data_IF_085436737444
#
_entry.id   IF_085436737444
#
_cell.length_a   1.000
_cell.length_b   1.000
_cell.length_c   1.000
_cell.angle_alpha   90.00
_cell.angle_beta   90.00
_cell.angle_gamma   90.00
#
_symmetry.space_group_name_H-M   'P 1'
#
loop_
_entity.id
_entity.type
_entity.pdbx_description
1 polymer ?
#
# COMPACT_ATOMS: atom_id res chain seq x y z
N UNK A 1 25.14 -68.05 -50.75
CA UNK A 1 23.75 -66.98 -51.28
C UNK A 1 23.00 -67.29 -50.26
N UNK A 2 22.56 -68.54 -49.45
CA UNK A 2 21.53 -68.53 -48.24
C UNK A 2 22.52 -67.73 -46.99
N UNK A 3 23.70 -67.55 -46.61
CA UNK A 3 24.30 -67.11 -45.36
C UNK A 3 24.43 -65.37 -45.51
N UNK A 4 24.31 -64.94 -46.95
CA UNK A 4 24.52 -63.32 -47.16
C UNK A 4 23.13 -62.65 -46.78
N UNK A 5 21.76 -63.53 -47.10
CA UNK A 5 20.91 -62.97 -46.82
C UNK A 5 20.36 -62.50 -45.60
N UNK A 6 21.11 -63.53 -44.04
CA UNK A 6 20.70 -63.92 -42.92
C UNK A 6 21.60 -62.51 -42.80
N UNK A 7 22.62 -62.18 -42.61
CA UNK A 7 23.64 -61.44 -41.91
C UNK A 7 22.86 -59.69 -42.22
N UNK A 8 22.50 -59.46 -43.50
CA UNK A 8 21.89 -58.32 -44.17
C UNK A 8 21.03 -58.24 -43.29
N UNK A 9 19.92 -59.30 -43.05
CA UNK A 9 18.58 -59.07 -42.05
C UNK A 9 19.16 -58.75 -40.43
N UNK A 10 19.89 -59.43 -39.82
CA UNK A 10 20.69 -58.95 -38.79
C UNK A 10 20.91 -57.45 -38.53
N UNK A 11 21.50 -57.11 -39.18
CA UNK A 11 21.58 -55.90 -39.63
C UNK A 11 21.07 -54.77 -39.77
N UNK A 12 20.20 -55.32 -40.51
CA UNK A 12 18.65 -54.38 -40.72
C UNK A 12 17.86 -54.39 -39.19
N UNK A 13 18.04 -55.64 -38.43
CA UNK A 13 17.15 -55.43 -37.64
C UNK A 13 17.80 -54.59 -36.36
N UNK A 14 19.02 -54.78 -36.09
CA UNK A 14 20.06 -54.31 -35.24
C UNK A 14 19.68 -52.36 -35.28
N UNK A 15 19.67 -52.43 -36.59
CA UNK A 15 19.38 -50.20 -37.01
C UNK A 15 18.19 -50.41 -36.56
N UNK A 16 16.97 -51.26 -37.09
CA UNK A 16 15.30 -50.80 -36.24
C UNK A 16 15.44 -50.79 -34.46
N UNK A 17 16.56 -51.75 -34.20
CA UNK A 17 15.96 -51.33 -32.46
C UNK A 17 17.04 -50.07 -32.10
N UNK A 18 18.31 -49.84 -32.84
CA UNK A 18 19.00 -48.90 -32.80
C UNK A 18 17.77 -47.53 -32.79
N UNK A 19 17.26 -47.86 -33.85
CA UNK A 19 16.26 -46.70 -34.55
C UNK A 19 15.18 -46.24 -33.10
N UNK A 20 14.06 -47.53 -32.90
CA UNK A 20 13.72 -47.30 -31.69
C UNK A 20 14.18 -46.91 -29.97
N UNK A 21 15.10 -47.43 -30.02
CA UNK A 21 15.98 -46.64 -28.80
C UNK A 21 16.04 -45.24 -28.57
N UNK A 22 16.80 -44.55 -29.80
CA UNK A 22 16.72 -42.89 -30.24
C UNK A 22 15.07 -42.15 -30.41
N UNK A 23 14.24 -43.21 -30.84
CA UNK A 23 13.17 -42.62 -30.81
C UNK A 23 12.40 -42.42 -29.27
N UNK A 24 12.60 -43.65 -27.97
CA UNK A 24 12.13 -43.25 -26.64
C UNK A 24 13.07 -42.68 -25.95
N UNK A 25 14.28 -42.15 -26.10
CA UNK A 25 15.00 -41.17 -25.62
C UNK A 25 14.68 -39.58 -26.18
N UNK A 26 14.22 -39.15 -26.89
CA UNK A 26 14.04 -38.10 -27.62
C UNK A 26 12.27 -37.67 -27.46
N UNK A 27 11.52 -38.86 -27.09
CA UNK A 27 10.69 -38.37 -26.09
C UNK A 27 10.54 -37.96 -24.98
N UNK A 28 11.39 -38.91 -24.10
CA UNK A 28 11.82 -38.62 -22.76
C UNK A 28 12.24 -37.02 -22.68
N UNK A 29 13.48 -36.86 -23.50
CA UNK A 29 13.69 -35.26 -23.34
C UNK A 29 12.95 -34.16 -23.31
N UNK A 30 11.97 -34.52 -24.57
CA UNK A 30 10.90 -33.71 -25.31
C UNK A 30 9.77 -33.77 -23.98
N UNK A 31 9.60 -34.73 -23.56
CA UNK A 31 8.46 -34.81 -22.07
C UNK A 31 9.14 -33.93 -20.99
N UNK A 32 10.58 -33.76 -20.58
CA UNK A 32 11.23 -33.06 -19.89
C UNK A 32 11.00 -31.39 -19.59
N UNK A 33 11.78 -31.45 -21.05
CA UNK A 33 11.70 -30.04 -21.76
C UNK A 33 10.28 -29.30 -21.24
N UNK A 34 8.92 -29.89 -22.06
CA UNK A 34 7.52 -29.24 -21.77
C UNK A 34 6.97 -28.88 -20.64
N UNK A 35 7.91 -29.92 -19.59
CA UNK A 35 7.38 -29.62 -18.09
C UNK A 35 8.02 -28.82 -17.79
N UNK A 36 8.94 -28.31 -17.92
CA UNK A 36 10.22 -27.09 -17.75
C UNK A 36 8.92 -25.99 -18.03
N UNK A 37 8.97 -25.66 -19.44
CA UNK A 37 8.18 -24.84 -20.41
C UNK A 37 6.93 -24.56 -19.34
N UNK A 38 5.98 -25.35 -19.18
CA UNK A 38 5.02 -25.80 -18.70
C UNK A 38 4.71 -24.50 -17.24
N UNK A 39 5.88 -24.91 -15.96
CA UNK A 39 6.21 -24.86 -15.07
C UNK A 39 6.59 -23.45 -15.10
N UNK A 40 7.21 -22.80 -16.28
CA UNK A 40 7.81 -22.06 -16.36
C UNK A 40 6.95 -20.70 -16.73
N UNK A 41 5.82 -21.20 -17.81
CA UNK A 41 4.71 -20.52 -17.76
C UNK A 41 3.61 -20.31 -17.03
N UNK A 42 3.26 -20.99 -16.32
CA UNK A 42 2.45 -20.81 -14.87
C UNK A 42 3.02 -20.09 -13.89
N UNK A 43 4.48 -20.24 -13.49
CA UNK A 43 5.01 -19.06 -12.76
C UNK A 43 5.13 -17.79 -13.01
N UNK A 44 5.00 -17.50 -14.40
CA UNK A 44 5.15 -16.64 -14.74
C UNK A 44 3.45 -15.79 -15.15
N UNK A 45 2.35 -16.71 -15.32
CA UNK A 45 1.07 -16.03 -15.21
C UNK A 45 0.55 -16.13 -13.83
N UNK A 46 1.39 -16.54 -12.71
CA UNK A 46 1.23 -16.50 -11.84
C UNK A 46 1.91 -14.79 -10.92
N UNK A 47 3.21 -14.86 -11.22
CA UNK A 47 3.75 -13.09 -10.95
C UNK A 47 2.50 -12.52 -11.86
N UNK A 48 2.81 -12.22 -13.23
CA UNK A 48 1.69 -11.64 -13.67
C UNK A 48 0.60 -11.17 -12.80
N UNK A 49 -0.26 -12.23 -12.46
CA UNK A 49 -1.56 -11.90 -11.62
C UNK A 49 -1.15 -11.21 -10.22
N UNK A 50 -0.80 -11.80 -9.48
CA UNK A 50 -0.15 -11.27 -8.70
C UNK A 50 0.21 -9.57 -8.69
N UNK A 51 0.95 -9.56 -9.18
CA UNK A 51 1.75 -7.82 -9.57
C UNK A 51 0.48 -7.22 -10.18
N UNK A 52 -0.40 -7.88 -10.98
CA UNK A 52 -1.76 -7.16 -11.43
C UNK A 52 -2.64 -6.39 -10.33
N UNK A 53 -2.65 -7.96 -9.51
CA UNK A 53 -3.34 -7.52 -8.42
C UNK A 53 -3.09 -6.40 -7.42
N UNK A 54 -1.72 -6.38 -6.77
CA UNK A 54 -0.84 -5.20 -6.66
C UNK A 54 -1.05 -4.04 -6.95
N UNK A 55 -0.70 -4.43 -8.43
CA UNK A 55 -1.09 -2.67 -9.01
C UNK A 55 -2.49 -1.94 -8.99
N UNK A 56 -3.63 -3.28 -8.97
CA UNK A 56 -5.07 -2.77 -8.66
C UNK A 56 -4.71 -2.09 -6.95
N UNK A 57 -4.36 -2.99 -6.32
CA UNK A 57 -4.74 -2.20 -4.98
C UNK A 57 -4.26 -0.99 -4.73
N UNK A 58 -2.51 -1.00 -5.24
CA UNK A 58 -2.09 0.24 -5.17
C UNK A 58 -2.97 1.47 -5.96
N UNK A 59 -3.57 1.47 -6.55
CA UNK A 59 -4.46 2.35 -7.57
C UNK A 59 -5.91 2.42 -7.06
N UNK A 60 -6.34 1.13 -6.50
CA UNK A 60 -7.58 1.36 -6.08
C UNK A 60 -7.88 1.60 -4.49
N UNK A 61 -6.95 1.54 -3.46
CA UNK A 61 -7.06 1.67 -2.12
C UNK A 61 -6.42 3.22 -1.73
N UNK A 62 -7.28 3.87 -1.69
CA UNK A 62 -7.14 5.78 -1.28
C UNK A 62 -8.19 6.11 -0.31
N UNK A 63 -7.65 6.66 0.74
CA UNK A 63 -8.33 7.52 1.97
C UNK A 63 -8.76 9.57 0.69
N UNK A 64 -10.05 9.04 1.40
CA UNK A 64 -10.48 10.56 0.97
C UNK A 64 -10.88 11.05 2.02
N UNK A 65 -10.35 12.22 2.21
CA UNK A 65 -10.49 13.39 3.09
C UNK A 65 -11.83 14.16 3.23
N UNK A 66 -12.78 14.15 3.79
CA UNK A 66 -13.79 15.77 3.38
C UNK A 66 -13.64 16.75 4.55
N UNK A 67 -13.34 16.84 5.38
CA UNK A 67 -13.22 17.36 6.79
C UNK A 67 -11.78 17.72 7.69
N UNK A 68 -11.33 18.69 7.96
CA UNK A 68 -10.38 18.65 9.19
C UNK A 68 -11.05 19.56 10.06
N UNK A 69 -11.16 19.70 11.59
CA UNK A 69 -11.78 20.83 12.35
C UNK A 69 -10.85 20.86 13.70
N UNK A 70 -9.94 21.75 14.38
CA UNK A 70 -9.22 22.20 14.63
C UNK A 70 -9.97 21.14 16.39
N UNK A 71 -9.94 20.61 17.39
CA UNK A 71 -10.31 19.84 18.62
C UNK A 71 -9.91 20.81 19.57
N UNK A 72 -8.21 20.72 19.82
CA UNK A 72 -7.62 20.77 20.75
C UNK A 72 -6.64 21.54 20.32
N UNK A 73 -6.92 23.09 21.01
CA UNK A 73 -5.25 23.67 21.48
C UNK A 73 -5.11 23.98 22.68
N UNK A 74 -4.19 23.64 23.10
CA UNK A 74 -3.51 23.77 24.56
C UNK A 74 -2.18 24.60 24.22
N UNK A 75 -1.34 25.57 24.70
CA UNK A 75 -0.44 25.98 24.55
C UNK A 75 0.86 26.10 25.88
N UNK A 76 -0.59 25.69 26.82
CA UNK A 76 0.41 25.22 28.08
C UNK A 76 0.55 24.25 28.21
N UNK A 77 -0.01 23.32 28.01
CA UNK A 77 0.59 22.17 27.53
C UNK A 77 0.27 21.62 26.38
N UNK A 78 1.65 21.57 25.74
CA UNK A 78 1.76 21.41 23.70
C UNK A 78 0.84 19.99 23.80
N UNK A 79 -0.26 20.74 23.25
CA UNK A 79 -1.50 19.52 22.58
C UNK A 79 -2.12 20.10 21.76
N UNK A 80 -2.34 19.33 20.50
CA UNK A 80 -2.85 19.69 19.30
C UNK A 80 -3.72 18.63 18.65
N UNK A 81 -4.54 19.09 18.48
CA UNK A 81 -5.47 17.91 17.70
C UNK A 81 -6.13 18.06 16.98
N UNK A 82 -6.39 17.55 15.85
CA UNK A 82 -6.91 17.62 14.85
C UNK A 82 -7.89 16.89 14.72
N UNK A 83 -9.87 16.51 14.78
CA UNK A 83 -10.67 15.97 14.07
C UNK A 83 -11.30 16.06 12.94
N UNK A 84 -10.70 14.96 12.14
CA UNK A 84 -10.15 14.38 10.84
C UNK A 84 -11.43 13.53 10.24
N UNK A 85 -12.48 13.66 9.16
CA UNK A 85 -13.67 12.88 8.82
C UNK A 85 -13.74 12.67 7.40
N UNK A 86 -13.46 11.50 7.61
CA UNK A 86 -12.87 10.71 6.05
C UNK A 86 -13.71 9.62 5.67
N UNK A 87 -13.41 9.02 4.32
CA UNK A 87 -14.22 7.66 3.91
C UNK A 87 -12.82 6.90 3.09
N UNK A 88 -12.96 5.55 2.99
CA UNK A 88 -12.12 5.13 1.78
C UNK A 88 -12.81 5.36 0.25
N UNK A 89 -12.07 5.67 -0.64
CA UNK A 89 -12.55 5.72 -1.67
C UNK A 89 -13.17 4.46 -2.49
N UNK A 90 -14.28 4.91 -3.44
CA UNK A 90 -15.00 3.60 -3.75
C UNK A 90 -14.11 2.65 -4.34
N UNK A 91 -14.19 1.56 -4.73
CA UNK A 91 -13.80 0.71 -5.02
C UNK A 91 -12.51 0.06 -4.00
N UNK A 92 -11.83 0.65 -3.23
CA UNK A 92 -10.96 0.37 -2.44
C UNK A 92 -11.45 -1.05 -1.24
N UNK A 93 -10.67 -1.79 -1.10
CA UNK A 93 -10.71 -3.18 -0.16
C UNK A 93 -10.48 -2.32 1.45
N UNK A 94 -11.58 -3.10 2.04
CA UNK A 94 -11.15 -2.91 3.19
C UNK A 94 -9.67 -2.79 4.02
N UNK A 95 -9.44 -1.74 5.03
CA UNK A 95 -8.06 -1.90 5.41
C UNK A 95 -8.00 -1.77 6.59
N UNK A 96 -7.11 -1.59 8.04
CA UNK A 96 -7.07 -1.45 9.21
C UNK A 96 -6.64 -0.31 9.51
N UNK A 97 -7.42 0.31 10.58
CA UNK A 97 -7.07 1.47 11.06
C UNK A 97 -5.15 1.70 11.39
N UNK A 98 -4.54 1.00 11.36
CA UNK A 98 -2.95 1.04 11.56
C UNK A 98 -2.20 0.99 10.42
N UNK A 99 -3.09 0.80 9.23
CA UNK A 99 -2.71 0.62 8.12
C UNK A 99 -1.93 1.56 7.50
N UNK A 100 -2.96 2.63 7.85
CA UNK A 100 -3.01 4.38 7.49
C UNK A 100 -2.57 4.91 8.18
N UNK A 101 -1.23 4.97 8.02
CA UNK A 101 -0.36 6.39 8.33
C UNK A 101 -0.95 7.78 8.00
N UNK A 102 -1.42 8.87 9.21
CA UNK A 102 -0.82 9.99 8.73
C UNK A 102 0.25 10.93 8.99
N UNK A 103 0.87 12.06 8.18
CA UNK A 103 1.86 12.71 8.72
C UNK A 103 1.62 14.36 8.26
N UNK A 104 1.48 14.83 9.10
CA UNK A 104 1.58 16.33 9.42
C UNK A 104 3.07 17.19 9.04
N UNK A 105 3.32 17.98 7.83
CA UNK A 105 4.32 18.65 7.68
C UNK A 105 4.38 20.23 7.93
N UNK A 106 5.19 20.84 8.60
CA UNK A 106 4.92 22.23 9.45
C UNK A 106 6.52 22.66 9.60
N UNK A 107 6.73 24.04 9.34
CA UNK A 107 7.62 24.52 9.47
C UNK A 107 7.76 25.72 10.61
N UNK A 108 8.55 24.99 11.62
CA UNK A 108 8.47 25.51 13.05
C UNK A 108 9.80 25.37 13.50
N UNK A 109 9.91 26.50 14.51
CA UNK A 109 10.79 27.22 15.44
C UNK A 109 10.79 26.84 16.42
N UNK A 110 11.48 25.09 16.71
CA UNK A 110 10.57 24.56 18.42
C UNK A 110 11.43 24.83 18.88
N UNK A 111 11.58 26.41 20.03
CA UNK A 111 11.50 26.58 21.31
C UNK A 111 13.44 26.46 21.52
N UNK A 112 14.33 26.56 20.59
CA UNK A 112 15.38 26.29 20.44
C UNK A 112 15.75 27.95 19.79
N UNK A 113 16.54 28.52 21.37
CA UNK A 113 16.63 30.15 20.65
C UNK A 113 17.79 30.61 20.05
N UNK A 114 18.44 29.34 19.06
CA UNK A 114 19.44 29.62 18.49
C UNK A 114 19.09 29.83 16.73
N UNK A 115 18.95 30.57 16.38
CA UNK A 115 19.33 31.56 15.12
C UNK A 115 18.59 31.17 14.08
N UNK A 116 17.70 31.62 13.64
CA UNK A 116 17.28 31.45 11.96
C UNK A 116 17.20 30.98 10.96
N UNK A 117 16.94 29.24 11.45
CA UNK A 117 16.51 28.36 10.40
C UNK A 117 14.81 27.74 10.67
N UNK A 118 14.62 27.92 9.75
CA UNK A 118 13.28 27.12 9.86
C UNK A 118 12.99 25.84 9.93
N UNK A 119 12.69 24.84 10.77
CA UNK A 119 13.01 23.70 10.84
C UNK A 119 12.23 22.98 10.25
N UNK A 120 11.92 21.71 9.15
CA UNK A 120 10.67 21.14 8.78
C UNK A 120 10.30 20.10 9.73
N UNK A 121 9.25 20.21 10.65
CA UNK A 121 9.53 19.29 11.78
C UNK A 121 7.82 18.59 11.17
N UNK A 122 7.42 17.53 11.75
CA UNK A 122 6.64 16.06 11.66
C UNK A 122 6.24 15.42 12.46
N UNK A 123 4.50 15.84 12.61
CA UNK A 123 3.82 15.37 13.36
C UNK A 123 3.26 13.82 12.41
N UNK A 124 4.05 13.06 13.64
CA UNK A 124 3.32 11.63 12.78
C UNK A 124 2.31 10.40 13.64
N UNK A 125 1.42 9.87 12.92
CA UNK A 125 0.62 8.72 13.82
C UNK A 125 -0.21 7.97 12.35
N UNK A 126 -0.67 7.11 13.38
CA UNK A 126 -1.91 5.95 12.40
C UNK A 126 -3.22 6.59 12.60
N UNK A 127 -4.40 5.50 12.23
CA UNK A 127 -5.81 6.08 12.40
C UNK A 127 -6.47 5.03 13.28
N UNK A 128 -5.07 4.71 14.28
CA UNK A 128 -5.69 3.56 15.50
C UNK A 128 -6.32 5.11 16.45
N UNK A 129 -7.74 4.10 16.60
CA UNK A 129 -9.10 5.16 17.52
C UNK A 129 -9.56 5.51 16.19
N UNK A 130 -9.56 5.47 15.45
CA UNK A 130 -10.96 5.90 14.02
C UNK A 130 -12.04 5.03 14.72
N UNK A 131 -13.30 5.71 14.71
CA UNK A 131 -14.53 5.72 15.16
C UNK A 131 -15.39 5.69 13.72
N UNK A 132 -16.88 4.98 13.60
CA UNK A 132 -17.46 5.54 12.90
C UNK A 132 -18.13 6.95 13.16
N UNK A 133 -18.44 7.78 11.89
CA UNK A 133 -19.14 9.30 12.03
C UNK A 133 -19.64 9.34 12.92
N UNK A 134 -20.68 8.93 13.98
CA UNK A 134 -21.09 9.18 14.53
C UNK A 134 -20.37 8.93 15.81
N UNK A 135 -18.96 8.95 16.48
CA UNK A 135 -18.57 8.56 17.57
C UNK A 135 -17.59 9.92 18.18
N UNK A 136 -16.63 9.78 18.69
CA UNK A 136 -15.74 10.99 19.06
C UNK A 136 -13.96 10.82 18.64
N UNK A 137 -13.80 10.05 17.35
CA UNK A 137 -12.49 9.43 16.78
C UNK A 137 -11.74 9.18 17.84
N UNK A 138 -12.04 8.72 18.68
CA UNK A 138 -10.73 8.91 20.14
C UNK A 138 -11.01 7.24 20.78
N UNK A 139 -10.87 6.49 19.24
CA UNK A 139 -11.20 4.75 20.03
C UNK A 139 -9.87 4.04 20.81
N UNK A 140 -9.87 3.20 21.20
CA UNK A 140 -8.57 2.30 21.72
C UNK A 140 -8.26 1.43 20.81
N UNK A 141 -8.35 1.06 19.62
CA UNK A 141 -7.64 0.15 19.05
C UNK A 141 -8.22 0.54 17.76
N UNK A 142 -7.22 -0.24 16.67
CA UNK A 142 -7.45 0.15 15.35
C UNK A 142 -9.09 -1.00 15.32
N UNK A 143 -9.81 -0.18 14.01
CA UNK A 143 -10.87 -0.56 13.62
C UNK A 143 -10.81 -1.11 12.05
N UNK A 144 -11.21 -2.14 11.45
CA UNK A 144 -11.41 -2.31 9.98
C UNK A 144 -12.12 -1.38 9.42
N UNK A 145 -11.87 -0.24 8.20
CA UNK A 145 -12.39 0.53 7.64
C UNK A 145 -13.01 -0.12 6.27
N UNK A 146 -14.35 -0.07 5.93
CA UNK A 146 -14.83 -0.12 4.72
C UNK A 146 -15.04 0.90 3.71
N UNK A 147 -15.03 0.61 2.57
CA UNK A 147 -15.33 1.85 1.53
C UNK A 147 -17.33 2.35 1.16
N UNK A 148 -16.85 3.23 1.34
CA UNK A 148 -18.65 4.22 1.53
C UNK A 148 -18.91 4.06 2.84
N UNK A 149 -18.34 3.89 3.72
CA UNK A 149 -18.39 4.17 5.16
C UNK A 149 -18.06 5.26 5.34
N UNK A 150 -18.47 6.50 6.23
CA UNK A 150 -17.99 7.34 6.77
C UNK A 150 -17.13 7.26 8.07
N UNK A 151 -15.94 7.86 7.91
CA UNK A 151 -14.85 7.46 9.35
C UNK A 151 -14.38 8.68 10.33
N UNK A 152 -14.22 8.86 11.84
CA UNK A 152 -13.75 9.89 12.26
C UNK A 152 -12.43 9.66 13.08
N UNK A 153 -11.33 10.06 13.74
CA UNK A 153 -10.57 10.38 13.64
C UNK A 153 -9.43 11.79 14.71
N UNK A 154 -9.36 11.30 16.05
CA UNK A 154 -8.38 12.14 16.49
C UNK A 154 -7.19 12.48 16.05
N UNK A 155 -6.28 13.18 15.09
CA UNK A 155 -4.65 13.26 15.29
C UNK A 155 -3.99 14.11 15.79
N UNK A 156 -3.27 13.33 16.83
CA UNK A 156 -2.21 14.47 17.09
C UNK A 156 -1.11 15.05 16.38
N UNK A 157 -1.46 16.46 16.70
CA UNK A 157 -0.25 17.25 15.99
C UNK A 157 0.54 17.84 16.94
N UNK A 158 0.75 17.88 18.12
CA UNK A 158 1.35 18.09 18.90
C UNK A 158 2.56 18.97 18.80
N UNK A 159 3.46 18.15 17.37
CA UNK A 159 4.85 18.82 16.77
C UNK A 159 4.15 20.14 15.96
N UNK A 160 3.10 19.90 15.36
CA UNK A 160 2.95 20.68 14.46
C UNK A 160 1.86 22.09 14.91
N UNK A 161 1.85 22.33 15.74
CA UNK A 161 0.53 23.48 16.77
C UNK A 161 0.45 24.36 15.23
N UNK A 162 -1.06 24.74 15.29
CA UNK A 162 -1.27 25.61 14.03
C UNK A 162 -1.22 27.16 14.81
N UNK A 163 -0.72 27.72 13.74
CA UNK A 163 -0.51 29.09 13.94
C UNK A 163 -1.35 30.19 13.04
N UNK A 164 -1.67 30.86 13.45
CA UNK A 164 -1.94 32.45 12.59
C UNK A 164 -1.41 32.63 11.27
N UNK A 165 -2.39 32.39 10.07
CA UNK A 165 -1.56 32.88 8.36
C UNK A 165 -0.78 31.64 8.60
N UNK A 166 -0.76 30.28 8.95
CA UNK A 166 0.32 29.45 8.77
C UNK A 166 -0.69 28.42 7.73
N UNK A 167 0.41 27.92 6.87
CA UNK A 167 -0.21 26.47 6.17
C UNK A 167 0.76 25.29 6.49
N UNK A 168 0.24 24.14 6.59
CA UNK A 168 0.39 22.82 7.20
C UNK A 168 0.45 21.54 6.07
N UNK A 169 0.91 20.74 5.92
CA UNK A 169 0.97 20.01 4.84
C UNK A 169 0.15 18.74 5.62
N UNK A 170 -0.99 18.03 4.99
CA UNK A 170 -1.05 16.75 5.69
C UNK A 170 -1.07 15.80 4.39
N UNK A 171 -0.40 14.37 4.66
CA UNK A 171 -0.23 13.53 4.29
C UNK A 171 -0.84 11.93 4.82
N UNK A 172 -1.78 11.54 3.74
CA UNK A 172 -2.25 10.15 4.44
C UNK A 172 -1.85 9.29 3.76
N UNK A 173 -1.15 8.12 3.90
CA UNK A 173 -0.39 6.90 3.16
C UNK A 173 -1.12 5.57 3.80
N UNK A 174 -1.31 4.91 3.04
CA UNK A 174 -2.20 3.38 3.01
C UNK A 174 -1.17 2.60 2.72
N UNK A 175 -0.67 1.65 3.46
CA UNK A 175 0.09 0.04 3.27
C UNK A 175 -0.49 -0.39 2.26
N UNK A 176 0.07 -0.84 0.95
CA UNK A 176 -0.35 -1.31 -0.53
C UNK A 176 -1.45 -0.43 -0.95
N UNK A 177 -1.81 0.85 -0.74
CA UNK A 177 -2.60 1.58 -1.27
C UNK A 177 -1.94 2.99 -1.99
N UNK A 178 -3.05 3.98 -2.41
CA UNK A 178 -2.05 5.20 -2.59
C UNK A 178 -2.43 6.03 -1.54
N UNK A 179 -1.62 7.17 -1.60
CA UNK A 179 -1.19 8.40 -0.56
C UNK A 179 -2.21 9.99 -1.12
N UNK A 180 -2.91 10.61 -0.39
CA UNK A 180 -3.58 11.71 -0.12
C UNK A 180 -3.09 12.72 0.16
N UNK A 181 -3.34 13.94 -0.44
CA UNK A 181 -2.52 14.88 0.40
C UNK A 181 -3.35 16.23 0.19
N UNK A 182 -3.38 17.10 1.33
CA UNK A 182 -4.34 18.22 1.56
C UNK A 182 -3.33 18.90 2.43
N UNK A 183 -3.49 20.32 2.05
CA UNK A 183 -2.86 21.74 2.70
C UNK A 183 -3.98 22.10 4.52
N UNK A 184 -3.29 22.01 5.22
CA UNK A 184 -4.08 22.14 6.09
C UNK A 184 -3.97 24.16 5.93
N UNK A 185 -5.25 25.12 5.99
CA UNK A 185 -4.97 26.62 6.19
C UNK A 185 -5.93 26.86 7.35
N UNK A 186 -4.65 27.78 8.38
CA UNK A 186 -5.20 28.40 9.39
C UNK A 186 -5.55 29.76 9.62
N UNK A 187 -6.85 30.01 9.44
CA UNK A 187 -6.79 31.64 9.61
C UNK A 187 -6.03 32.31 10.48
N UNK A 188 -6.44 33.56 10.22
CA UNK A 188 -5.62 34.77 10.90
C UNK A 188 -5.61 34.76 12.46
N UNK A 189 -6.32 33.94 13.05
CA UNK A 189 -6.53 33.90 14.67
C UNK A 189 -7.56 32.39 14.94
N UNK A 190 -6.42 31.60 14.30
CA UNK A 190 -6.94 29.78 14.51
C UNK A 190 -7.65 29.86 15.81
N UNK A 191 -9.03 29.01 16.21
CA UNK A 191 -9.56 28.83 17.27
C UNK A 191 -10.51 27.14 17.26
N UNK A 192 -10.24 26.40 18.74
CA UNK A 192 -10.79 25.31 18.63
C UNK A 192 -12.24 25.07 17.68
N UNK A 193 -12.58 24.46 16.54
CA UNK A 193 -13.79 24.26 15.64
C UNK A 193 -13.56 25.05 15.03
N UNK A 194 -12.63 25.37 14.58
CA UNK A 194 -12.25 26.13 13.05
C UNK A 194 -12.20 24.97 11.94
N UNK A 195 -12.52 25.03 11.14
CA UNK A 195 -12.45 24.05 9.98
C UNK A 195 -11.40 24.62 8.94
N UNK A 196 -10.32 23.65 8.95
CA UNK A 196 -9.18 23.93 8.14
C UNK A 196 -8.52 23.30 6.39
N UNK A 197 -9.82 22.78 6.32
CA UNK A 197 -10.05 21.94 5.26
C UNK A 197 -11.35 22.15 4.25
#
# INVERSE_FOLDING_TARGET
>A
MKTEKETKQDELAAIGIGAMIVFIALILVAAVAAAVIIQTAEKLQQNAQASGDDTQEQMSTKLTLINVVIETMDAATPQFELFATFELAPGSQPTEGDDIGYTVICENDQGTAVTTDDTTEFAQGDLTGATLHTGDGAGAAAITLDPGTTYVVVLDITECGPAANTDHVLLFTVEAGGSTYEELQYGSSPTVGDVVV
#
